data_IF_648598318118
#
_entry.id   IF_648598318118
#
_cell.length_a   1.000
_cell.length_b   1.000
_cell.length_c   1.000
_cell.angle_alpha   90.00
_cell.angle_beta   90.00
_cell.angle_gamma   90.00
#
_symmetry.space_group_name_H-M   'P 1'
#
loop_
_entity.id
_entity.type
_entity.pdbx_description
1 polymer ?
#
# COMPACT_ATOMS: atom_id res chain seq x y z
N UNK A 1 -12.14 9.74 37.33
CA UNK A 1 -11.99 8.82 36.82
C UNK A 1 -10.42 8.50 35.40
N UNK A 2 -9.61 7.98 35.55
CA UNK A 2 -8.46 8.60 34.71
C UNK A 2 -8.68 7.08 33.44
N UNK A 3 -9.28 7.54 32.65
CA UNK A 3 -9.75 6.82 31.86
C UNK A 3 -8.55 6.24 31.30
N UNK A 4 -7.72 4.84 31.29
CA UNK A 4 -6.67 4.34 30.93
C UNK A 4 -7.33 4.32 29.07
N UNK A 5 -6.16 4.73 28.73
CA UNK A 5 -6.73 4.97 27.28
C UNK A 5 -5.96 3.34 26.77
N UNK A 6 -6.72 2.22 26.16
CA UNK A 6 -6.51 1.43 25.92
C UNK A 6 -5.26 1.74 24.59
N UNK A 7 -4.74 1.00 24.06
CA UNK A 7 -3.33 1.39 22.69
C UNK A 7 -4.32 0.77 22.16
N UNK A 8 -4.15 1.47 20.78
CA UNK A 8 -4.99 0.69 19.64
C UNK A 8 -4.28 -0.89 19.09
N UNK A 9 -4.49 -1.12 18.48
CA UNK A 9 -4.44 -2.73 17.97
C UNK A 9 -2.90 -2.64 17.16
N UNK A 10 -3.23 -1.61 16.17
CA UNK A 10 -1.61 -1.25 15.58
C UNK A 10 -0.45 -0.78 16.43
N UNK A 11 -1.07 0.66 17.18
CA UNK A 11 0.03 0.59 18.73
C UNK A 11 0.81 -0.51 18.77
N UNK A 12 -0.11 -1.45 19.47
CA UNK A 12 0.66 -2.29 19.70
C UNK A 12 1.29 -3.36 18.93
N UNK A 13 0.84 -3.13 17.73
CA UNK A 13 1.67 -4.49 16.66
C UNK A 13 3.01 -3.35 16.32
N UNK A 14 3.10 -2.43 16.31
CA UNK A 14 4.16 -1.29 16.10
C UNK A 14 5.48 -1.52 17.24
N UNK A 15 4.63 -1.75 18.58
CA UNK A 15 5.84 -1.92 19.71
C UNK A 15 6.87 -3.00 19.42
N UNK A 16 5.94 -4.44 18.86
CA UNK A 16 7.09 -5.19 18.49
C UNK A 16 7.51 -4.53 16.90
N UNK A 17 7.14 -4.52 15.98
CA UNK A 17 7.74 -4.18 14.68
C UNK A 17 8.82 -3.35 14.67
N UNK A 18 8.85 -2.16 15.45
CA UNK A 18 9.65 -0.97 15.70
C UNK A 18 11.41 -1.59 16.20
N UNK A 19 10.93 -2.83 16.05
CA UNK A 19 12.58 -3.03 16.83
C UNK A 19 13.26 -3.58 15.77
N UNK A 20 12.63 -4.38 14.69
CA UNK A 20 12.73 -4.61 12.85
C UNK A 20 12.69 -3.77 12.32
N UNK A 21 11.88 -2.76 12.28
CA UNK A 21 11.41 -1.89 11.50
C UNK A 21 12.50 -1.07 10.58
N UNK A 22 12.53 -0.49 9.31
CA UNK A 22 13.67 0.20 8.52
C UNK A 22 13.33 1.67 9.21
N UNK A 23 14.55 2.54 9.21
CA UNK A 23 14.60 3.69 9.75
C UNK A 23 13.66 4.42 9.51
N UNK A 24 12.99 4.67 8.53
CA UNK A 24 11.97 5.38 7.44
C UNK A 24 10.87 4.58 8.12
N UNK A 25 10.48 3.93 8.74
CA UNK A 25 9.24 3.37 9.14
C UNK A 25 8.92 4.38 10.69
N UNK A 26 8.38 5.08 10.71
CA UNK A 26 8.31 5.92 11.69
C UNK A 26 6.45 6.13 12.28
N UNK A 27 6.02 5.90 13.46
CA UNK A 27 4.67 5.65 14.22
C UNK A 27 3.75 6.83 13.44
N UNK A 28 4.48 8.36 13.45
CA UNK A 28 3.48 9.31 13.14
C UNK A 28 3.59 8.55 11.15
N UNK A 29 3.85 7.79 10.92
CA UNK A 29 3.33 7.50 9.63
C UNK A 29 2.12 6.66 9.61
N UNK A 30 1.95 5.56 10.85
CA UNK A 30 0.76 5.18 10.63
C UNK A 30 0.16 5.50 11.53
N UNK A 31 0.33 6.36 13.07
CA UNK A 31 -0.71 7.48 13.15
C UNK A 31 -1.87 8.12 12.17
N UNK A 32 -0.80 8.72 10.62
CA UNK A 32 -1.24 9.38 9.77
C UNK A 32 -2.49 8.65 9.09
N UNK A 33 -2.32 7.39 8.89
CA UNK A 33 -3.07 6.26 8.21
C UNK A 33 -3.93 5.90 8.56
N UNK A 34 -3.94 5.92 10.01
CA UNK A 34 -5.05 5.75 11.18
C UNK A 34 -6.24 6.47 10.94
N UNK A 35 -5.34 7.87 10.80
CA UNK A 35 -6.52 8.86 11.56
C UNK A 35 -7.34 9.08 9.42
N UNK A 36 -6.65 8.44 8.58
CA UNK A 36 -7.23 8.80 7.27
C UNK A 36 -8.04 7.42 7.25
N UNK A 37 -8.04 6.60 6.96
CA UNK A 37 -8.90 5.31 7.34
C UNK A 37 -9.86 5.31 8.41
N UNK A 38 -10.02 6.71 9.18
CA UNK A 38 -11.08 6.88 9.63
C UNK A 38 -12.44 7.45 8.85
N UNK A 39 -11.72 8.13 7.47
CA UNK A 39 -12.51 8.86 6.74
C UNK A 39 -13.04 8.27 5.16
N UNK A 40 -11.75 7.58 5.01
CA UNK A 40 -11.51 6.70 3.83
C UNK A 40 -12.10 5.06 4.02
N UNK A 41 -13.48 4.91 4.16
CA UNK A 41 -14.12 3.79 4.15
C UNK A 41 -15.90 4.16 3.45
N UNK A 42 -16.16 2.96 3.43
CA UNK A 42 -17.27 2.65 2.25
C UNK A 42 -18.53 3.28 3.05
N UNK A 43 -19.44 3.50 2.16
CA UNK A 43 -20.93 4.52 3.45
C UNK A 43 -21.55 3.34 3.71
N UNK A 44 -21.67 2.44 3.39
CA UNK A 44 -22.45 1.48 3.88
C UNK A 44 -21.73 0.56 5.09
N UNK A 45 -20.35 0.81 5.49
CA UNK A 45 -20.31 0.73 6.65
C UNK A 45 -20.70 0.89 7.86
N UNK A 46 -21.50 0.02 8.58
CA UNK A 46 -21.90 1.06 9.84
C UNK A 46 -20.82 1.30 10.95
N UNK A 47 -21.32 2.87 11.57
CA UNK A 47 -20.58 4.00 12.73
C UNK A 47 -19.41 2.91 13.41
N UNK A 48 -20.03 1.95 13.72
CA UNK A 48 -19.77 1.42 15.08
C UNK A 48 -18.70 0.70 14.41
N UNK A 49 -18.25 0.08 13.25
CA UNK A 49 -16.98 -0.70 12.84
C UNK A 49 -16.10 0.36 12.32
N UNK A 50 -16.45 2.01 12.31
CA UNK A 50 -15.57 2.53 11.50
C UNK A 50 -14.26 2.81 12.47
N UNK A 51 -13.82 2.92 14.04
CA UNK A 51 -12.52 2.99 14.53
C UNK A 51 -11.85 1.67 14.59
N UNK A 52 -12.63 0.59 14.71
CA UNK A 52 -11.72 -0.85 14.56
C UNK A 52 -11.54 -0.95 12.97
N UNK A 53 -11.69 -1.03 11.79
CA UNK A 53 -11.40 -0.57 10.12
C UNK A 53 -10.45 0.08 10.44
N UNK A 54 -10.53 0.90 10.51
CA UNK A 54 -9.02 1.94 10.93
C UNK A 54 -8.23 1.58 11.20
N UNK A 55 -7.95 0.64 12.89
CA UNK A 55 -7.37 -0.37 13.52
C UNK A 55 -6.67 -1.22 12.30
N UNK A 56 -7.77 -1.84 11.87
CA UNK A 56 -7.22 -3.08 10.65
C UNK A 56 -6.59 -2.68 9.66
N UNK A 57 -7.23 -1.72 9.46
CA UNK A 57 -6.70 -1.35 7.80
C UNK A 57 -4.87 -0.68 8.19
N UNK A 58 -4.47 -0.15 9.47
CA UNK A 58 -3.72 0.43 9.78
C UNK A 58 -2.49 -0.72 10.20
N UNK A 59 -3.05 -2.06 10.72
CA UNK A 59 -2.17 -2.93 11.16
C UNK A 59 -1.62 -3.92 9.51
N UNK A 60 -2.87 -3.84 8.75
CA UNK A 60 -2.57 -4.16 7.10
C UNK A 60 -0.92 -3.21 6.73
N UNK A 61 -1.23 -1.74 6.68
CA UNK A 61 -0.27 -1.08 5.90
C UNK A 61 0.90 -1.34 7.23
N UNK A 62 1.10 -1.81 8.10
CA UNK A 62 2.28 -2.32 8.93
C UNK A 62 2.68 -3.97 8.34
N UNK A 63 2.02 -4.56 7.82
CA UNK A 63 2.65 -5.76 7.26
C UNK A 63 3.17 -5.54 5.64
N UNK A 64 2.20 -4.72 5.11
CA UNK A 64 2.60 -3.83 3.66
C UNK A 64 3.45 -3.41 4.06
N UNK A 65 4.62 -2.65 4.28
CA UNK A 65 5.24 -1.80 4.57
C UNK A 65 6.58 -2.62 5.00
N UNK A 66 6.43 -3.16 5.68
CA UNK A 66 7.47 -4.51 5.98
C UNK A 66 7.85 -5.42 4.58
N UNK A 67 6.53 -6.14 4.01
CA UNK A 67 7.08 -7.02 3.01
C UNK A 67 7.83 -5.85 1.72
N UNK A 68 7.19 -4.32 1.60
CA UNK A 68 7.81 -3.41 0.60
C UNK A 68 9.35 -3.46 0.70
N UNK A 69 9.40 -3.35 2.19
CA UNK A 69 11.08 -2.76 2.38
C UNK A 69 11.87 -4.23 2.69
N UNK A 70 11.37 -5.06 2.26
CA UNK A 70 11.93 -6.78 1.96
C UNK A 70 12.07 -6.64 0.33
N UNK A 71 11.85 -5.89 -0.59
CA UNK A 71 11.35 -6.08 -1.77
C UNK A 71 12.70 -4.82 -2.21
N UNK A 72 11.96 -3.74 -1.22
CA UNK A 72 12.82 -2.76 -2.30
C UNK A 72 14.07 -2.26 -1.47
N UNK A 73 13.85 -1.98 -0.38
CA UNK A 73 15.66 -1.93 0.64
C UNK A 73 16.64 -2.60 0.67
N UNK A 74 17.64 -2.89 -0.91
CA UNK A 74 18.40 -3.26 -0.77
C UNK A 74 19.38 -3.90 0.38
N UNK A 75 19.89 -2.51 1.49
CA UNK A 75 20.64 -2.87 2.45
C UNK A 75 19.97 -3.83 3.38
N UNK A 76 18.59 -3.99 3.96
CA UNK A 76 18.13 -5.10 4.34
C UNK A 76 17.76 -6.05 3.76
N UNK A 77 17.65 -6.23 2.52
CA UNK A 77 17.63 -7.36 1.84
C UNK A 77 18.82 -8.10 2.46
N UNK A 78 20.01 -7.67 1.55
CA UNK A 78 21.26 -7.67 1.99
C UNK A 78 21.41 -8.31 3.08
N UNK A 79 21.33 -7.76 4.58
CA UNK A 79 21.62 -8.10 6.11
C UNK A 79 20.76 -8.99 6.28
N UNK A 80 19.27 -9.34 5.65
CA UNK A 80 18.31 -10.00 6.17
C UNK A 80 18.67 -11.95 5.53
N UNK A 81 19.32 -11.71 4.38
CA UNK A 81 19.58 -12.92 4.09
C UNK A 81 19.43 -12.89 2.19
N UNK A 82 19.16 -11.96 1.83
CA UNK A 82 19.26 -11.59 0.34
C UNK A 82 18.00 -11.97 -0.08
N UNK A 83 17.87 -13.09 -1.88
CA UNK A 83 17.06 -13.30 -2.10
C UNK A 83 15.63 -13.91 -1.57
N UNK A 84 16.25 -15.21 -0.93
CA UNK A 84 15.62 -16.05 0.24
C UNK A 84 14.74 -15.37 1.16
N UNK A 85 15.45 -14.21 1.75
CA UNK A 85 14.45 -13.32 2.48
C UNK A 85 13.34 -12.27 1.63
N UNK A 86 13.33 -11.91 1.11
CA UNK A 86 12.36 -11.15 0.01
C UNK A 86 11.27 -11.99 -0.30
N UNK A 87 11.73 -13.13 -0.76
CA UNK A 87 10.41 -14.54 -1.35
C UNK A 87 9.90 -15.17 -0.19
N UNK A 88 10.25 -14.98 1.02
CA UNK A 88 9.73 -15.52 2.37
C UNK A 88 8.54 -14.69 2.64
N UNK A 89 9.40 -13.52 2.68
CA UNK A 89 8.27 -12.43 2.59
C UNK A 89 6.88 -12.45 2.00
N UNK A 90 7.39 -12.03 0.65
CA UNK A 90 6.05 -12.56 -0.28
C UNK A 90 5.67 -14.04 -0.49
N UNK A 91 5.86 -14.70 0.51
CA UNK A 91 5.26 -15.95 0.61
C UNK A 91 4.18 -15.77 1.21
N UNK A 92 4.26 -14.99 2.08
CA UNK A 92 3.68 -14.54 2.97
C UNK A 92 1.94 -14.36 3.08
N UNK A 93 2.17 -13.31 2.01
CA UNK A 93 0.90 -12.38 1.21
C UNK A 93 0.42 -13.79 0.58
N UNK A 94 1.42 -14.08 -0.36
CA UNK A 94 0.95 -15.10 -1.65
C UNK A 94 0.04 -16.69 -1.03
N UNK A 95 0.30 -17.13 -0.07
CA UNK A 95 -0.51 -18.06 0.53
C UNK A 95 -1.37 -17.13 2.01
N UNK A 96 -2.22 -16.45 1.82
CA UNK A 96 -2.14 -15.56 2.73
C UNK A 96 -4.13 -16.38 3.69
N UNK A 97 -4.20 -17.19 2.44
CA UNK A 97 -5.11 -18.27 2.95
C UNK A 97 -4.59 -19.33 3.95
N UNK A 98 -3.51 -20.02 3.81
CA UNK A 98 -2.85 -21.02 4.26
C UNK A 98 -2.08 -20.43 6.07
N UNK A 99 -2.01 -18.93 5.67
CA UNK A 99 -1.75 -18.07 7.13
C UNK A 99 -3.10 -18.59 8.03
N UNK A 100 -4.68 -17.92 7.38
CA UNK A 100 -5.33 -17.82 7.99
C UNK A 100 -6.15 -19.26 8.24
N UNK A 101 -5.66 -20.31 7.64
CA UNK A 101 -5.86 -21.55 8.38
C UNK A 101 -4.91 -22.37 9.50
N UNK A 102 -3.94 -21.68 9.32
CA UNK A 102 -2.83 -22.00 10.55
C UNK A 102 -1.86 -23.02 9.70
N UNK A 103 -1.81 -23.65 8.92
CA UNK A 103 -1.06 -24.72 8.47
C UNK A 103 -0.11 -23.69 7.10
N UNK A 104 -0.08 -22.61 7.63
CA UNK A 104 1.68 -22.08 6.68
C UNK A 104 2.48 -22.40 6.93
N UNK A 105 3.52 -23.57 6.14
CA UNK A 105 4.73 -23.77 5.99
C UNK A 105 5.72 -22.52 5.69
N UNK A 106 6.92 -22.21 5.99
CA UNK A 106 7.89 -21.09 5.75
C UNK A 106 8.71 -22.18 4.27
N UNK A 107 8.83 -21.16 3.79
CA UNK A 107 9.66 -21.66 2.19
C UNK A 107 10.80 -21.80 2.76
N UNK A 108 11.60 -20.85 3.26
CA UNK A 108 13.11 -21.11 3.27
C UNK A 108 13.46 -21.74 4.89
N UNK A 109 13.68 -22.90 4.85
CA UNK A 109 13.99 -23.31 6.55
C UNK A 109 15.89 -22.50 7.24
N UNK A 110 16.07 -21.49 6.25
CA UNK A 110 17.37 -20.97 6.71
C UNK A 110 17.20 -20.00 7.17
N UNK A 111 15.82 -19.68 6.88
CA UNK A 111 15.09 -17.95 7.71
C UNK A 111 15.08 -18.52 9.36
N UNK A 112 14.88 -19.42 9.93
CA UNK A 112 14.17 -20.06 11.26
C UNK A 112 14.40 -19.27 12.25
N UNK A 113 15.38 -17.97 12.14
CA UNK A 113 16.26 -17.43 13.24
C UNK A 113 16.18 -15.70 12.97
N UNK A 114 15.40 -15.43 12.14
CA UNK A 114 15.18 -14.37 11.03
C UNK A 114 14.22 -13.28 11.89
N UNK A 115 14.30 -13.08 13.10
CA UNK A 115 13.30 -12.00 13.53
C UNK A 115 12.81 -10.83 12.83
N UNK A 116 13.39 -10.60 12.01
CA UNK A 116 12.39 -9.42 10.70
C UNK A 116 10.99 -10.20 10.15
N UNK A 117 11.25 -11.93 9.73
CA UNK A 117 10.39 -12.57 9.32
C UNK A 117 9.58 -12.88 10.27
N UNK A 118 9.97 -13.74 11.28
CA UNK A 118 9.13 -14.03 12.68
C UNK A 118 8.17 -12.89 12.80
N UNK A 119 8.49 -11.41 13.13
CA UNK A 119 8.26 -10.67 14.05
C UNK A 119 7.00 -9.97 12.66
N UNK A 120 6.97 -9.86 12.02
CA UNK A 120 6.17 -9.73 10.57
C UNK A 120 5.41 -11.09 10.51
N UNK A 121 5.35 -12.14 10.39
CA UNK A 121 4.81 -13.18 10.48
C UNK A 121 3.83 -13.30 11.70
N UNK A 122 4.49 -13.38 12.87
CA UNK A 122 3.29 -13.47 14.13
C UNK A 122 2.44 -12.21 14.66
N UNK A 123 2.45 -11.11 13.58
CA UNK A 123 1.53 -10.01 13.32
C UNK A 123 0.70 -10.40 11.89
N UNK A 124 0.83 -10.72 11.56
CA UNK A 124 0.48 -10.97 9.92
C UNK A 124 -0.50 -12.07 10.35
N UNK A 125 -0.18 -13.39 11.18
CA UNK A 125 -0.68 -14.74 11.22
C UNK A 125 -1.61 -13.79 12.17
N UNK A 126 -1.62 -13.30 13.36
CA UNK A 126 -2.91 -13.07 14.49
C UNK A 126 -3.82 -12.06 13.71
N UNK A 127 -3.22 -11.16 13.14
CA UNK A 127 -4.52 -9.88 12.61
C UNK A 127 -5.71 -10.83 11.80
N UNK A 128 -4.69 -11.68 10.88
CA UNK A 128 -5.69 -12.49 10.63
C UNK A 128 -6.88 -13.56 10.78
N UNK A 129 -5.81 -14.39 11.57
CA UNK A 129 -6.73 -15.51 11.99
C UNK A 129 -7.88 -15.13 13.40
N UNK A 130 -7.03 -13.62 13.84
CA UNK A 130 -7.99 -13.39 15.08
C UNK A 130 -8.80 -12.08 14.65
N UNK A 131 -8.28 -11.62 14.20
CA UNK A 131 -9.16 -10.12 13.66
C UNK A 131 -9.85 -9.90 13.07
N UNK A 132 -9.06 -10.55 11.55
CA UNK A 132 -10.42 -10.25 10.31
C UNK A 132 -10.78 -11.99 10.14
N UNK A 133 -10.58 -12.72 10.30
CA UNK A 133 -11.49 -13.57 10.90
C UNK A 133 -12.71 -13.73 11.46
N UNK A 134 -12.90 -12.71 12.52
CA UNK A 134 -13.87 -12.02 13.44
C UNK A 134 -14.79 -11.32 12.73
N UNK A 135 -14.44 -10.70 11.57
CA UNK A 135 -15.58 -10.03 11.03
C UNK A 135 -16.86 -10.49 10.07
N UNK A 136 -17.82 -9.76 10.46
CA UNK A 136 -19.42 -10.72 10.18
C UNK A 136 -19.42 -11.21 8.73
N UNK A 137 -18.93 -10.54 7.98
CA UNK A 137 -18.79 -11.36 6.80
C UNK A 137 -17.67 -11.80 5.93
N UNK A 138 -16.88 -12.02 7.05
CA UNK A 138 -15.66 -12.43 6.77
C UNK A 138 -15.85 -13.93 5.67
N UNK A 139 -16.14 -14.48 6.11
CA UNK A 139 -16.58 -16.06 5.41
C UNK A 139 -17.07 -15.63 3.90
N UNK A 140 -17.79 -15.06 3.59
CA UNK A 140 -18.81 -13.96 2.28
C UNK A 140 -17.06 -13.67 1.72
N UNK A 141 -16.69 -12.88 2.09
CA UNK A 141 -15.32 -12.21 1.12
C UNK A 141 -14.05 -12.77 1.64
N UNK A 142 -14.00 -13.65 2.11
CA UNK A 142 -12.46 -13.66 2.36
C UNK A 142 -11.71 -14.43 1.15
N UNK A 143 -12.67 -15.04 0.04
CA UNK A 143 -11.96 -15.29 -1.28
C UNK A 143 -11.17 -14.17 -2.08
N UNK A 144 -11.96 -13.23 -1.93
CA UNK A 144 -11.74 -11.65 -2.84
C UNK A 144 -10.65 -11.14 -1.76
N UNK A 145 -10.53 -11.29 -0.62
CA UNK A 145 -9.70 -11.00 0.21
C UNK A 145 -8.56 -11.28 -0.14
N UNK A 146 -8.42 -12.42 -0.18
CA UNK A 146 -7.25 -13.45 -0.31
C UNK A 146 -6.48 -13.20 -1.51
N UNK A 147 -7.21 -13.18 -2.88
CA UNK A 147 -6.77 -12.64 -4.00
C UNK A 147 -6.24 -11.47 -4.03
N UNK A 148 -6.91 -10.51 -3.41
CA UNK A 148 -6.41 -8.71 -3.06
C UNK A 148 -5.27 -8.98 -2.45
N UNK A 149 -4.90 -9.82 -1.42
CA UNK A 149 -3.62 -9.55 -1.05
C UNK A 149 -2.58 -10.46 -1.89
N UNK A 150 -2.90 -11.42 -2.52
CA UNK A 150 -2.31 -11.94 -3.70
C UNK A 150 -1.69 -10.93 -4.58
N UNK A 151 -2.43 -9.88 -5.03
CA UNK A 151 -2.61 -8.90 -5.88
C UNK A 151 -1.13 -7.93 -5.48
N UNK A 152 -1.46 -7.66 -4.13
CA UNK A 152 -0.35 -6.77 -3.37
C UNK A 152 1.59 -7.61 -3.53
N UNK A 153 1.11 -9.08 -2.90
CA UNK A 153 2.44 -9.38 -3.59
C UNK A 153 2.87 -9.72 -4.79
N UNK A 154 2.04 -9.89 -5.40
CA UNK A 154 2.41 -9.49 -6.91
C UNK A 154 3.06 -8.11 -7.21
N UNK A 155 2.67 -7.46 -6.94
CA UNK A 155 3.03 -5.93 -7.29
C UNK A 155 4.44 -5.69 -6.39
N UNK A 156 4.39 -6.25 -5.20
CA UNK A 156 5.74 -6.35 -4.46
C UNK A 156 6.85 -6.93 -5.02
N UNK A 157 6.63 -7.82 -5.86
CA UNK A 157 7.35 -8.79 -6.68
C UNK A 157 8.29 -8.21 -7.89
N UNK A 158 7.12 -7.55 -8.69
CA UNK A 158 7.17 -7.03 -9.82
C UNK A 158 8.22 -5.67 -9.46
N UNK A 159 8.24 -5.20 -8.19
CA UNK A 159 9.11 -4.10 -7.94
C UNK A 159 10.19 -4.77 -7.60
N UNK A 160 10.33 -5.85 -6.46
CA UNK A 160 11.99 -5.82 -6.73
C UNK A 160 12.37 -6.58 -7.27
N UNK A 161 11.63 -7.54 -8.56
CA UNK A 161 12.17 -8.03 -9.72
C UNK A 161 13.04 -7.01 -10.70
N UNK A 162 12.19 -5.69 -11.57
CA UNK A 162 12.31 -4.53 -11.72
C UNK A 162 13.85 -3.90 -11.23
N UNK A 163 13.82 -3.62 -9.90
CA UNK A 163 14.36 -2.77 -8.71
C UNK A 163 15.90 -3.97 -9.28
N UNK A 164 16.28 -5.03 -9.13
CA UNK A 164 17.05 -5.68 -9.00
C UNK A 164 17.95 -5.62 -10.21
N UNK A 165 17.15 -6.36 -11.34
CA UNK A 165 17.34 -6.89 -13.00
C UNK A 165 17.69 -5.38 -13.76
N UNK A 166 17.44 -4.02 -13.13
CA UNK A 166 17.66 -3.00 -13.33
C UNK A 166 17.27 -2.71 -15.12
N UNK A 167 15.57 -3.70 -15.14
CA UNK A 167 14.77 -3.68 -16.48
C UNK A 167 13.94 -2.67 -16.28
N UNK A 168 13.69 -1.73 -17.79
CA UNK A 168 13.08 -1.05 -18.26
C UNK A 168 11.67 -0.89 -18.83
N UNK A 169 10.54 -0.87 -17.97
CA UNK A 169 9.41 -0.92 -18.74
C UNK A 169 8.54 0.00 -19.31
N UNK A 170 7.35 -0.41 -19.55
CA UNK A 170 6.66 1.03 -20.23
C UNK A 170 5.61 1.39 -18.93
N UNK A 171 5.60 2.62 -18.38
CA UNK A 171 4.89 3.33 -18.08
C UNK A 171 3.57 2.77 -17.76
N UNK A 172 2.87 2.56 -18.23
CA UNK A 172 1.42 1.69 -18.65
C UNK A 172 1.75 0.86 -17.97
N UNK A 173 2.75 -0.07 -18.42
CA UNK A 173 3.25 -1.39 -17.80
C UNK A 173 3.83 -1.63 -16.20
N UNK A 174 4.42 -0.28 -15.84
CA UNK A 174 4.57 -0.33 -14.81
C UNK A 174 3.44 0.51 -13.42
N UNK A 175 3.03 1.02 -14.45
CA UNK A 175 1.45 1.65 -13.24
C UNK A 175 0.52 0.71 -13.07
N UNK A 176 0.32 -0.58 -13.75
CA UNK A 176 -0.92 -1.64 -13.43
C UNK A 176 -0.42 -2.37 -12.89
N UNK A 177 1.01 -2.87 -13.10
CA UNK A 177 1.84 -4.19 -11.91
C UNK A 177 2.00 -3.35 -11.14
N UNK A 178 1.95 -2.20 -10.59
CA UNK A 178 2.16 -1.53 -8.52
C UNK A 178 1.00 -0.89 -8.23
N UNK A 179 -0.21 -0.70 -9.11
CA UNK A 179 -1.40 -0.06 -8.38
C UNK A 179 -1.63 -1.05 -7.24
N UNK A 180 -1.75 -2.22 -7.10
CA UNK A 180 -2.41 -3.07 -5.98
C UNK A 180 -1.37 -2.77 -4.75
N UNK A 181 -0.26 -2.46 -4.48
CA UNK A 181 1.21 -2.35 -3.07
C UNK A 181 -0.01 -0.88 -2.49
N UNK A 182 -0.87 -0.19 -2.93
CA UNK A 182 -1.65 0.78 -1.83
C UNK A 182 -2.55 0.08 -1.24
N UNK A 183 -3.15 -1.20 -1.04
CA UNK A 183 -4.09 -1.85 -0.17
C UNK A 183 -4.82 -1.34 -0.26
N UNK A 184 -5.87 -0.57 -1.53
CA UNK A 184 -6.82 -0.27 -1.46
C UNK A 184 -7.84 -1.14 -1.57
N UNK A 185 -7.78 -1.79 -2.65
CA UNK A 185 -8.71 -3.27 -3.14
C UNK A 185 -8.75 -3.55 -1.63
N UNK A 186 -7.69 -4.24 -0.49
CA UNK A 186 -7.44 -5.15 0.47
C UNK A 186 -8.76 -4.05 1.50
N UNK A 187 -8.43 -2.59 1.99
CA UNK A 187 -8.97 -2.11 2.46
C UNK A 187 -10.42 -1.86 2.48
N UNK A 188 -10.89 -1.99 1.10
CA UNK A 188 -12.29 -1.87 0.85
C UNK A 188 -13.13 -3.06 0.75
N UNK A 189 -12.23 -4.37 0.80
CA UNK A 189 -12.82 -5.94 1.22
C UNK A 189 -13.03 -5.68 2.88
N UNK A 190 -12.24 -5.49 3.58
CA UNK A 190 -12.29 -5.41 4.64
C UNK A 190 -13.56 -4.41 4.94
N UNK A 191 -14.43 -3.05 4.41
CA UNK A 191 -15.03 -2.74 4.86
C UNK A 191 -16.42 -3.49 4.15
N UNK A 192 -16.58 -4.28 3.07
CA UNK A 192 -16.94 -4.85 3.08
C UNK A 192 -17.91 -6.36 4.03
N UNK A 193 -16.45 -6.67 4.57
CA UNK A 193 -16.97 -7.76 5.67
C UNK A 193 -17.46 -7.15 6.79
N UNK A 194 -18.02 -5.36 6.80
CA UNK A 194 -18.22 -4.79 7.48
C UNK A 194 -19.49 -4.11 7.52
N UNK A 195 -20.58 -4.48 6.47
CA UNK A 195 -21.40 -4.05 5.01
C UNK A 195 -22.50 -4.69 5.14
N UNK A 196 -23.67 -4.89 6.00
CA UNK A 196 -24.58 -5.87 6.18
C UNK A 196 -25.83 -5.73 5.18
N UNK A 197 -25.41 -4.29 4.48
CA UNK A 197 -26.55 -3.87 3.45
C UNK A 197 -26.03 -4.25 2.29
N UNK A 198 -24.72 -4.55 1.64
CA UNK A 198 -23.70 -4.70 0.70
C UNK A 198 -24.56 -6.06 -0.04
N UNK A 199 -25.29 -5.71 -1.28
CA UNK A 199 -25.62 -6.42 -2.46
C UNK A 199 -24.29 -7.20 -3.63
N UNK A 200 -24.67 -8.72 -3.43
CA UNK A 200 -23.64 -9.46 -4.24
C UNK A 200 -23.33 -8.68 -6.01
N UNK A 201 -24.96 -8.29 -6.33
CA UNK A 201 -24.65 -7.47 -7.49
C UNK A 201 -23.94 -6.63 -7.57
N UNK A 202 -23.46 -5.54 -6.59
CA UNK A 202 -22.75 -4.82 -6.86
C UNK A 202 -20.95 -4.75 -6.90
N UNK A 203 -20.68 -6.38 -6.27
CA UNK A 203 -19.53 -6.76 -6.25
C UNK A 203 -18.42 -6.82 -7.34
N UNK A 204 -18.70 -6.81 -8.84
CA UNK A 204 -17.97 -7.06 -9.95
C UNK A 204 -17.71 -5.12 -9.94
N UNK A 205 -18.86 -4.25 -10.05
CA UNK A 205 -18.56 -2.85 -10.33
C UNK A 205 -17.86 -2.53 -9.14
N UNK A 206 -18.16 -2.72 -7.99
CA UNK A 206 -17.02 -2.14 -6.54
C UNK A 206 -15.40 -2.45 -7.08
N UNK A 207 -15.23 -3.64 -7.23
CA UNK A 207 -14.08 -4.64 -7.32
C UNK A 207 -13.34 -3.38 -8.43
N UNK A 208 -14.02 -3.07 -9.60
CA UNK A 208 -12.99 -2.20 -11.03
C UNK A 208 -13.29 -0.70 -10.12
N UNK A 209 -14.05 -0.03 -9.49
CA UNK A 209 -14.12 0.75 -9.06
C UNK A 209 -12.18 1.47 -7.62
N UNK A 210 -12.31 -0.21 -6.81
CA UNK A 210 -11.34 -0.04 -5.75
C UNK A 210 -9.99 -0.21 -7.14
N UNK A 211 -9.96 -1.00 -7.46
CA UNK A 211 -8.55 -0.73 -8.58
C UNK A 211 -8.13 0.44 -8.96
N UNK A 212 -9.36 1.27 -9.59
CA UNK A 212 -8.91 2.37 -10.27
C UNK A 212 -8.55 3.56 -8.93
N UNK A 213 -9.04 3.36 -8.17
CA UNK A 213 -8.70 3.73 -6.43
C UNK A 213 -7.23 3.12 -6.41
N UNK A 214 -6.82 2.56 -5.99
CA UNK A 214 -5.33 1.75 -6.13
C UNK A 214 -4.79 2.94 -7.03
N UNK A 215 -4.82 2.31 -8.09
CA UNK A 215 -4.32 3.04 -9.06
C UNK A 215 -4.06 5.29 -8.56
N UNK A 216 -5.00 5.53 -8.07
CA UNK A 216 -4.89 7.12 -7.85
C UNK A 216 -4.31 7.37 -6.64
N UNK A 217 -3.68 6.18 -5.30
CA UNK A 217 -3.50 6.36 -4.42
C UNK A 217 -1.76 6.19 -4.78
N UNK A 218 -1.38 5.12 -5.68
CA UNK A 218 -0.41 5.19 -6.14
C UNK A 218 0.38 6.34 -6.46
N UNK A 219 -0.42 6.41 -7.39
CA UNK A 219 0.44 7.55 -8.04
C UNK A 219 0.27 9.09 -7.52
N UNK A 220 -0.64 9.24 -6.57
CA UNK A 220 -0.97 10.48 -5.06
C UNK A 220 0.43 10.12 -4.43
N UNK A 221 0.76 8.49 -3.69
CA UNK A 221 1.83 8.21 -3.18
C UNK A 221 3.46 8.98 -3.98
N UNK A 222 3.72 8.48 -5.22
CA UNK A 222 4.35 8.25 -6.11
C UNK A 222 4.74 9.76 -6.11
N UNK A 223 4.00 10.95 -6.70
CA UNK A 223 4.59 12.27 -6.97
C UNK A 223 5.04 12.81 -5.51
N UNK A 224 4.85 12.50 -4.41
CA UNK A 224 6.05 12.96 -3.31
C UNK A 224 6.85 12.14 -2.71
N UNK A 225 7.01 11.03 -3.08
CA UNK A 225 7.65 9.89 -2.86
C UNK A 225 9.46 9.41 -3.57
N UNK A 226 9.00 10.46 -5.02
CA UNK A 226 9.87 9.84 -6.09
C UNK A 226 11.50 10.74 -5.71
N UNK A 227 11.58 11.70 -4.77
CA UNK A 227 12.68 12.50 -4.21
C UNK A 227 13.36 11.00 -3.28
N UNK A 228 12.53 10.63 -2.91
CA UNK A 228 13.39 9.49 -1.58
C UNK A 228 13.45 8.02 -2.58
N UNK A 229 12.77 8.00 -3.45
CA UNK A 229 12.86 6.85 -4.40
C UNK A 229 14.66 6.68 -5.13
N UNK A 230 14.70 7.79 -5.16
CA UNK A 230 15.93 8.03 -5.62
C UNK A 230 17.17 8.31 -5.34
N UNK A 231 17.30 8.36 -4.23
CA UNK A 231 17.96 7.46 -2.94
C UNK A 231 18.10 6.07 -2.92
N UNK A 232 17.00 5.62 -2.30
CA UNK A 232 15.96 3.68 -2.40
C UNK A 232 17.12 2.97 -3.62
N UNK A 233 16.99 3.88 -4.90
CA UNK A 233 16.82 3.33 -6.51
C UNK A 233 15.89 2.51 -6.26
N UNK A 234 14.34 2.86 -6.47
CA UNK A 234 13.32 2.43 -6.42
C UNK A 234 13.12 2.64 -8.04
N UNK A 235 13.53 1.81 -8.84
CA UNK A 235 13.21 2.33 -10.42
C UNK A 235 11.37 1.73 -10.64
N UNK A 236 11.07 0.96 -9.59
CA UNK A 236 9.70 0.89 -9.84
C UNK A 236 8.85 1.89 -9.68
N UNK A 237 9.24 2.84 -9.39
CA UNK A 237 9.17 4.26 -9.42
C UNK A 237 8.15 5.14 -10.43
N UNK A 238 6.89 5.11 -10.34
CA UNK A 238 6.33 5.64 -11.61
C UNK A 238 6.96 6.61 -12.35
N UNK A 239 7.82 7.85 -11.43
CA UNK A 239 8.35 8.93 -11.76
C UNK A 239 9.30 8.58 -12.60
N UNK A 240 10.33 7.43 -11.63
CA UNK A 240 11.71 6.95 -12.24
C UNK A 240 11.35 6.45 -13.42
N UNK A 241 10.69 5.26 -13.43
CA UNK A 241 10.09 4.99 -14.63
C UNK A 241 10.00 5.10 -15.73
N UNK A 242 8.79 6.11 -16.07
CA UNK A 242 8.84 7.27 -17.25
C UNK A 242 10.17 8.10 -17.29
N UNK A 243 11.05 8.37 -16.71
CA UNK A 243 12.04 9.01 -16.81
C UNK A 243 13.25 8.21 -17.89
N UNK A 244 13.35 6.85 -17.00
CA UNK A 244 14.16 6.03 -17.80
C UNK A 244 13.00 5.46 -18.98
N UNK A 245 12.37 5.57 -19.05
CA UNK A 245 11.31 4.77 -20.57
C UNK A 245 11.70 5.98 -21.66
N UNK A 246 11.66 6.99 -21.43
CA UNK A 246 11.84 8.60 -22.08
C UNK A 246 12.88 8.84 -21.99
N UNK A 247 14.44 8.26 -21.48
CA UNK A 247 16.16 8.18 -21.76
C UNK A 247 16.31 9.95 -21.37
N UNK A 248 15.18 9.88 -20.20
CA UNK A 248 16.05 11.72 -19.63
C UNK A 248 17.00 11.01 -18.51
N UNK A 249 17.05 9.78 -18.13
CA UNK A 249 18.19 8.90 -16.95
C UNK A 249 18.63 7.92 -17.78
N UNK A 250 19.74 7.18 -17.13
CA UNK A 250 20.17 6.20 -17.39
C UNK A 250 20.30 5.63 -15.87
N UNK A 251 20.24 3.92 -15.80
CA UNK A 251 20.60 3.61 -14.28
C UNK A 251 22.12 3.67 -14.02
N UNK A 252 22.63 3.83 -14.64
CA UNK A 252 23.90 4.34 -14.19
C UNK A 252 24.19 5.98 -13.76
N UNK A 253 23.21 6.86 -13.85
CA UNK A 253 23.38 8.12 -13.26
C UNK A 253 22.87 8.14 -11.69
N UNK A 254 21.86 6.99 -11.57
CA UNK A 254 21.93 7.19 -9.85
C UNK A 254 23.39 6.28 -9.00
N UNK A 255 23.85 6.00 -10.13
CA UNK A 255 25.71 5.81 -9.14
C UNK A 255 26.58 6.96 -9.61
N UNK A 256 26.81 7.44 -10.45
CA UNK A 256 27.42 8.46 -10.90
C UNK A 256 27.01 10.03 -10.61
N UNK A 257 25.89 10.60 -11.02
CA UNK A 257 25.14 11.82 -10.97
C UNK A 257 25.01 12.08 -9.72
N UNK A 258 24.79 13.58 -9.47
CA UNK A 258 24.26 14.11 -8.07
C UNK A 258 22.97 13.81 -7.98
N UNK A 259 22.03 13.96 -6.91
CA UNK A 259 20.63 13.79 -6.87
C UNK A 259 20.25 14.49 -6.88
N UNK A 260 20.85 16.38 -7.29
CA UNK A 260 20.49 17.32 -7.47
C UNK A 260 20.25 17.30 -9.24
N UNK A 261 20.81 16.79 -9.94
CA UNK A 261 20.71 16.84 -10.83
C UNK A 261 19.75 15.51 -11.59
N UNK A 262 19.91 14.48 -11.10
CA UNK A 262 18.62 13.50 -11.14
C UNK A 262 17.40 14.20 -11.40
N UNK A 263 17.19 14.96 -10.13
CA UNK A 263 15.94 15.97 -9.49
C UNK A 263 15.56 16.60 -10.51
N UNK A 264 16.13 17.86 -11.40
CA UNK A 264 16.04 18.69 -12.63
C UNK A 264 15.30 17.81 -13.58
N UNK A 265 15.88 16.36 -13.98
CA UNK A 265 15.16 15.95 -15.07
C UNK A 265 13.83 15.27 -14.81
N UNK A 266 13.49 14.69 -13.13
CA UNK A 266 12.54 14.16 -12.89
C UNK A 266 11.29 15.64 -12.97
N UNK A 267 11.90 16.41 -12.42
CA UNK A 267 10.73 17.46 -11.88
C UNK A 267 9.28 17.38 -12.58
N UNK A 268 9.65 17.54 -14.25
CA UNK A 268 8.79 17.73 -14.94
C UNK A 268 7.63 16.63 -15.25
N UNK A 269 7.98 15.60 -14.69
CA UNK A 269 7.92 14.50 -15.04
C UNK A 269 6.86 14.00 -13.85
N UNK A 270 7.07 14.53 -12.63
CA UNK A 270 5.97 14.97 -11.83
C UNK A 270 4.91 15.17 -11.58
N UNK A 271 4.93 16.51 -12.35
CA UNK A 271 3.87 17.27 -13.02
C UNK A 271 3.05 16.41 -14.13
N UNK A 272 3.56 15.73 -14.70
CA UNK A 272 2.70 14.44 -15.74
C UNK A 272 1.85 13.45 -14.67
N UNK A 273 2.51 12.60 -13.76
CA UNK A 273 2.34 12.04 -12.69
C UNK A 273 0.99 12.52 -12.21
N UNK A 274 0.83 14.00 -11.85
CA UNK A 274 -0.13 14.48 -11.09
C UNK A 274 -1.22 14.60 -12.29
N UNK A 275 -0.79 15.27 -13.51
CA UNK A 275 -2.04 14.78 -14.61
C UNK A 275 -3.04 13.73 -14.60
N UNK A 276 -2.01 12.84 -15.28
CA UNK A 276 -2.04 10.81 -15.28
C UNK A 276 -2.93 10.69 -13.94
N UNK A 277 -3.08 11.23 -12.64
CA UNK A 277 -3.81 10.89 -11.77
C UNK A 277 -4.86 11.62 -11.71
N UNK A 278 -5.45 12.94 -12.32
CA UNK A 278 -6.41 13.44 -12.57
C UNK A 278 -7.69 12.24 -13.72
N UNK A 279 -6.69 12.42 -14.61
CA UNK A 279 -7.44 11.35 -15.89
C UNK A 279 -7.74 10.50 -15.06
N UNK A 280 -7.21 9.62 -14.18
CA UNK A 280 -7.93 8.89 -13.70
C UNK A 280 -8.70 8.67 -12.56
N UNK A 281 -8.91 10.02 -12.28
CA UNK A 281 -10.31 10.60 -11.23
C UNK A 281 -11.46 11.03 -12.03
N UNK A 282 -10.94 11.44 -13.13
CA UNK A 282 -11.97 11.61 -14.15
C UNK A 282 -12.67 10.46 -14.67
N UNK A 283 -12.03 9.04 -15.03
CA UNK A 283 -12.54 7.96 -15.23
C UNK A 283 -13.39 7.42 -14.22
N UNK A 284 -12.92 7.50 -13.12
CA UNK A 284 -13.64 6.96 -12.01
C UNK A 284 -15.25 7.29 -11.75
N UNK A 285 -15.45 9.00 -12.11
CA UNK A 285 -16.66 9.94 -11.84
C UNK A 285 -17.25 8.79 -13.34
N UNK A 286 -16.75 9.00 -15.00
CA UNK A 286 -17.64 8.37 -16.00
C UNK A 286 -17.65 7.14 -15.43
N UNK A 287 -16.97 6.26 -14.55
CA UNK A 287 -17.44 4.95 -14.89
C UNK A 287 -18.15 4.66 -13.72
N UNK A 288 -18.87 5.44 -12.53
CA UNK A 288 -20.07 5.52 -11.71
C UNK A 288 -21.44 6.43 -12.47
N UNK A 289 -20.96 7.05 -13.52
CA UNK A 289 -22.12 7.49 -14.29
C UNK A 289 -22.42 6.59 -14.99
N UNK A 290 -21.69 5.80 -15.37
CA UNK A 290 -22.28 4.47 -16.57
C UNK A 290 -22.71 2.84 -15.90
N UNK A 291 -22.09 2.53 -14.62
CA UNK A 291 -21.86 1.55 -14.04
C UNK A 291 -22.93 1.81 -12.78
N UNK A 292 -23.91 1.35 -12.25
CA UNK A 292 -24.02 1.81 -10.86
C UNK A 292 -23.77 0.71 -10.02
N UNK A 293 -23.63 1.54 -8.85
CA UNK A 293 -23.47 0.63 -7.58
C UNK A 293 -24.32 1.32 -6.51
N UNK A 294 -25.43 0.52 -5.83
CA UNK A 294 -26.49 0.46 -5.60
C UNK A 294 -26.11 0.65 -3.87
N UNK A 295 -25.02 0.21 -3.33
CA UNK A 295 -24.78 -0.32 -1.91
C UNK A 295 -24.36 0.28 -1.12
N UNK A 296 -23.64 1.44 -2.07
CA UNK A 296 -22.69 2.55 -1.12
C UNK A 296 -22.85 3.82 -2.16
N UNK A 297 -22.39 4.87 -1.67
CA UNK A 297 -21.85 6.25 -1.92
C UNK A 297 -20.58 6.25 -3.12
N UNK A 298 -20.83 5.75 -4.01
CA UNK A 298 -19.87 5.55 -5.09
C UNK A 298 -19.13 7.38 -5.17
N UNK A 299 -19.91 8.29 -5.32
CA UNK A 299 -19.35 9.80 -5.59
C UNK A 299 -18.62 9.99 -4.28
N UNK A 300 -19.48 9.74 -3.16
CA UNK A 300 -18.51 9.94 -2.18
C UNK A 300 -17.21 9.36 -1.44
N UNK A 301 -17.27 7.70 -2.13
CA UNK A 301 -15.87 7.08 -2.13
C UNK A 301 -14.73 7.43 -3.10
N UNK A 302 -15.42 8.25 -3.82
CA UNK A 302 -14.26 9.61 -5.19
C UNK A 302 -14.11 10.24 -4.38
N UNK A 303 -14.55 11.10 -3.71
CA UNK A 303 -14.77 12.39 -3.16
C UNK A 303 -13.72 12.09 -2.05
N UNK A 304 -13.98 11.09 -1.38
CA UNK A 304 -12.93 11.11 0.11
C UNK A 304 -11.09 10.62 -0.69
N UNK A 305 -11.00 10.12 -1.82
CA UNK A 305 -10.07 10.19 -2.49
C UNK A 305 -9.43 11.09 -2.83
N UNK A 306 -10.26 12.36 -3.41
CA UNK A 306 -10.01 13.57 -3.97
C UNK A 306 -9.35 14.77 -2.40
N UNK A 307 -10.33 14.31 -1.81
CA UNK A 307 -10.07 15.64 -0.19
C UNK A 307 -8.49 14.34 0.44
N UNK A 308 -8.22 13.20 0.39
CA UNK A 308 -6.83 12.42 0.77
C UNK A 308 -5.88 13.02 -0.05
N UNK A 309 -5.92 13.07 -1.50
CA UNK A 309 -4.94 13.63 -2.03
C UNK A 309 -4.66 15.09 -1.81
N UNK A 310 -5.78 15.77 -1.90
CA UNK A 310 -5.42 17.27 -1.55
C UNK A 310 -5.06 17.44 -0.49
N UNK A 311 -5.18 16.98 0.67
CA UNK A 311 -4.66 17.22 2.42
C UNK A 311 -3.24 16.38 2.00
N UNK A 312 -2.89 16.03 1.07
CA UNK A 312 -1.18 15.36 1.23
C UNK A 312 -0.82 16.16 0.31
N UNK A 313 -0.99 17.05 -0.31
CA UNK A 313 -0.75 18.17 -1.33
C UNK A 313 -0.54 19.29 -0.81
N UNK A 314 -1.64 19.63 0.43
CA UNK A 314 -1.32 20.76 1.24
C UNK A 314 -0.08 20.19 2.38
N UNK A 315 -0.25 19.27 2.94
CA UNK A 315 0.93 18.82 3.91
C UNK A 315 2.66 19.16 3.41
N UNK A 316 2.95 18.41 1.81
CA UNK A 316 3.92 18.83 1.72
C UNK A 316 4.25 20.20 0.99
N UNK A 317 3.19 21.02 0.77
CA UNK A 317 3.27 22.45 0.73
C UNK A 317 4.35 23.13 2.14
N UNK A 318 3.80 22.82 3.22
CA UNK A 318 3.58 23.29 4.33
C UNK A 318 5.24 23.07 4.79
N UNK A 319 5.44 21.38 4.32
CA UNK A 319 7.04 21.10 4.86
C UNK A 319 7.89 21.86 3.78
N UNK A 320 7.77 21.57 2.57
CA UNK A 320 8.63 22.64 1.74
C UNK A 320 8.66 24.36 2.57
N UNK A 321 7.92 25.19 2.95
CA UNK A 321 8.32 26.53 3.52
C UNK A 321 8.64 26.17 4.92
N UNK A 322 8.73 25.13 5.40
CA UNK A 322 9.35 25.00 6.88
C UNK A 322 11.58 25.21 6.45
N UNK A 323 11.67 24.38 5.35
CA UNK A 323 12.97 23.53 4.73
C UNK A 323 13.55 24.86 4.28
N UNK A 324 12.64 26.07 3.57
CA UNK A 324 13.15 26.89 3.16
C UNK A 324 13.57 27.94 4.13
N UNK A 325 13.33 28.08 5.57
CA UNK A 325 13.24 28.87 6.38
C UNK A 325 15.06 28.69 7.36
#
# INVERSE_FOLDING_TARGET
MKIIKRDTLWETYYSYYRNVASPFRKPILFKWLYNNYITLHLSCVGSCYIPKLADLKTCLALIDVAVDDSCDYTSLIKKSGGDEFSYEMLSMLYNTDKVASGIYISTCSNLSNNVYVETTFDIFSDLIRTHISSLPKYDYFKGEFFLAIRNVAESMEFSYILNKNKIVYPFSFVVQSKAASTMVVVHSILDLMCSEDFEASDLGNAIVLFKMADVVAMLDNAVYTWKREILERDYSSPVISLALEKRLVKFSDFETSSVENIEENLLPLSEMIADELNKILLSMEEFVENYEIKSFDALRFINNYKTYIFENQRKNKQIKSIVDL
#
